data_IF_512376695775
#
_entry.id   IF_512376695775
#
_cell.length_a   1.000
_cell.length_b   1.000
_cell.length_c   1.000
_cell.angle_alpha   90.00
_cell.angle_beta   90.00
_cell.angle_gamma   90.00
#
_symmetry.space_group_name_H-M   'P 1'
#
loop_
_entity.id
_entity.type
_entity.pdbx_description
1 polymer ?
#
# COMPACT_ATOMS: atom_id res chain seq x y z
N UNK A 1 50.79 -6.76 -47.98
CA UNK A 1 51.10 -5.11 -47.18
C UNK A 1 49.74 -4.57 -47.18
N UNK A 2 49.37 -5.01 -45.73
CA UNK A 2 48.62 -4.45 -44.70
C UNK A 2 47.91 -3.07 -44.94
N UNK A 3 46.85 -2.72 -44.68
CA UNK A 3 46.16 -1.55 -44.02
C UNK A 3 45.23 -1.95 -43.19
N UNK A 4 45.62 -1.40 -42.03
CA UNK A 4 44.42 -1.77 -40.91
C UNK A 4 44.00 -0.97 -40.60
N UNK A 5 42.57 -1.05 -40.47
CA UNK A 5 41.59 -0.09 -39.82
C UNK A 5 41.68 -0.16 -38.27
N UNK A 6 41.97 1.36 -38.16
CA UNK A 6 41.73 1.62 -36.54
C UNK A 6 40.41 1.31 -35.36
N UNK A 7 40.31 0.80 -34.82
CA UNK A 7 38.91 0.19 -34.29
C UNK A 7 38.87 1.58 -33.65
N UNK A 8 37.74 2.08 -33.20
CA UNK A 8 36.71 2.83 -32.62
C UNK A 8 35.58 2.27 -31.57
N UNK A 9 36.20 2.64 -30.57
CA UNK A 9 35.37 2.63 -29.47
C UNK A 9 34.76 1.81 -28.76
N UNK A 10 34.59 0.90 -28.29
CA UNK A 10 34.47 0.02 -27.41
C UNK A 10 33.78 0.63 -26.20
N UNK A 11 32.34 1.41 -26.23
CA UNK A 11 31.42 1.79 -25.12
C UNK A 11 31.17 0.56 -23.97
N UNK A 12 32.19 0.87 -22.98
CA UNK A 12 31.68 0.18 -21.03
C UNK A 12 30.49 1.09 -21.13
N UNK A 13 29.76 0.90 -20.16
CA UNK A 13 29.03 1.01 -19.33
C UNK A 13 29.41 1.30 -18.30
N UNK A 14 29.61 2.27 -17.91
CA UNK A 14 30.23 2.63 -16.43
C UNK A 14 29.11 2.17 -15.79
N UNK A 15 29.64 0.93 -14.21
CA UNK A 15 29.09 1.39 -13.35
C UNK A 15 29.24 2.23 -12.39
N UNK A 16 28.62 2.96 -12.28
CA UNK A 16 28.08 4.06 -11.54
C UNK A 16 28.33 3.87 -10.01
N UNK A 17 29.12 4.77 -9.53
CA UNK A 17 29.64 4.68 -7.84
C UNK A 17 29.20 4.76 -6.70
N UNK A 18 28.85 3.88 -5.92
CA UNK A 18 27.87 4.72 -4.64
C UNK A 18 28.20 5.77 -4.22
N UNK A 19 27.54 6.95 -4.19
CA UNK A 19 28.00 8.58 -3.36
C UNK A 19 26.49 9.87 -4.41
N UNK A 20 26.09 9.62 -5.80
CA UNK A 20 25.49 10.42 -5.99
C UNK A 20 24.27 10.96 -6.15
N UNK A 21 24.11 12.25 -5.32
CA UNK A 21 22.55 12.46 -4.62
C UNK A 21 21.66 12.47 -6.31
N UNK A 22 20.39 12.13 -5.72
CA UNK A 22 19.41 11.29 -6.51
C UNK A 22 18.88 12.96 -6.88
N UNK A 23 19.37 13.40 -8.24
CA UNK A 23 18.63 14.64 -9.16
C UNK A 23 19.45 14.46 -10.57
N UNK A 24 18.66 14.14 -11.16
CA UNK A 24 18.01 13.84 -12.61
C UNK A 24 16.72 13.21 -12.28
N UNK A 25 15.49 14.19 -12.12
CA UNK A 25 14.22 13.20 -12.53
C UNK A 25 13.52 13.93 -14.06
N UNK A 26 13.71 13.65 -14.90
CA UNK A 26 13.08 14.34 -16.37
C UNK A 26 11.94 15.36 -15.79
N UNK A 27 12.09 16.37 -16.74
CA UNK A 27 11.23 17.41 -16.47
C UNK A 27 9.55 17.06 -16.48
N UNK A 28 9.29 16.59 -15.46
CA UNK A 28 7.22 16.72 -15.07
C UNK A 28 6.67 17.26 -16.37
N UNK A 29 5.68 16.46 -17.03
CA UNK A 29 4.78 17.27 -18.59
C UNK A 29 3.65 18.33 -17.69
N UNK A 30 3.15 18.37 -16.93
CA UNK A 30 2.28 19.07 -16.38
C UNK A 30 2.47 19.01 -14.79
N UNK A 31 1.59 20.43 -14.24
CA UNK A 31 1.60 20.80 -12.55
C UNK A 31 1.02 19.55 -11.79
N UNK A 32 0.31 18.58 -12.02
CA UNK A 32 -0.51 17.72 -11.75
C UNK A 32 0.73 16.37 -11.68
N UNK A 33 1.29 16.17 -12.51
CA UNK A 33 2.22 15.33 -12.82
C UNK A 33 3.65 15.54 -11.44
N UNK A 34 4.36 16.61 -11.33
CA UNK A 34 4.80 17.18 -10.24
C UNK A 34 4.02 16.98 -8.67
N UNK A 35 3.18 17.34 -8.65
CA UNK A 35 2.48 17.06 -7.66
C UNK A 35 1.97 15.81 -7.21
N UNK A 36 1.98 14.92 -8.10
CA UNK A 36 1.87 13.27 -7.77
C UNK A 36 2.77 12.69 -7.62
N UNK A 37 3.76 13.39 -7.94
CA UNK A 37 5.30 12.70 -7.63
C UNK A 37 6.14 13.53 -6.38
N UNK A 38 5.42 14.80 -5.89
CA UNK A 38 5.86 14.97 -4.36
C UNK A 38 4.94 14.12 -3.96
N UNK A 39 3.38 13.85 -3.58
CA UNK A 39 2.80 13.38 -3.20
C UNK A 39 3.51 11.91 -3.09
N UNK A 40 3.66 11.02 -4.13
CA UNK A 40 4.61 9.57 -4.21
C UNK A 40 5.73 9.55 -3.60
N UNK A 41 6.56 10.16 -3.43
CA UNK A 41 7.81 10.87 -2.84
C UNK A 41 7.50 10.73 -0.84
N UNK A 42 6.77 11.55 -0.44
CA UNK A 42 6.13 12.32 0.58
C UNK A 42 5.45 10.31 1.52
N UNK A 43 4.46 9.92 0.70
CA UNK A 43 3.93 8.72 1.59
C UNK A 43 5.32 8.00 1.18
N UNK A 44 5.84 7.43 0.26
CA UNK A 44 6.96 6.40 0.23
C UNK A 44 8.19 7.23 1.55
N UNK A 45 8.48 8.36 1.55
CA UNK A 45 9.66 8.73 2.36
C UNK A 45 8.99 8.41 3.99
N UNK A 46 7.63 8.69 4.14
CA UNK A 46 6.73 8.57 5.52
C UNK A 46 7.07 6.71 5.78
N UNK A 47 6.41 6.23 4.25
CA UNK A 47 6.22 4.52 4.49
C UNK A 47 7.82 4.06 5.42
N UNK A 48 9.41 4.67 4.94
CA UNK A 48 10.46 4.23 4.91
C UNK A 48 10.59 4.66 6.15
N UNK A 49 10.64 5.89 6.43
CA UNK A 49 10.86 6.47 8.05
C UNK A 49 9.97 5.65 9.10
N UNK A 50 8.83 5.20 8.85
CA UNK A 50 7.95 4.01 10.10
C UNK A 50 8.63 3.20 9.84
N UNK A 51 9.87 2.43 9.59
CA UNK A 51 10.53 1.53 10.06
C UNK A 51 11.12 1.35 11.24
N UNK A 52 11.07 2.39 11.37
CA UNK A 52 12.03 3.11 12.66
C UNK A 52 11.27 2.65 13.71
N UNK A 53 9.88 3.53 13.45
CA UNK A 53 8.90 3.61 14.18
C UNK A 53 8.51 2.24 15.24
N UNK A 54 8.33 1.02 14.45
CA UNK A 54 8.14 -0.10 14.90
C UNK A 54 8.71 -0.65 15.70
N UNK A 55 10.15 0.07 16.31
CA UNK A 55 10.51 -0.46 17.37
C UNK A 55 10.16 0.44 18.55
N UNK A 56 9.78 1.27 18.46
CA UNK A 56 9.37 2.48 19.53
C UNK A 56 8.45 1.91 20.91
N UNK A 57 9.06 2.48 21.82
CA UNK A 57 7.98 2.04 23.19
C UNK A 57 6.87 2.75 22.76
N UNK A 58 5.33 2.48 23.09
CA UNK A 58 4.09 2.73 23.27
C UNK A 58 3.81 4.36 23.72
N UNK A 59 4.42 5.34 24.55
CA UNK A 59 4.76 6.44 24.58
C UNK A 59 5.52 6.89 23.43
N UNK A 60 6.73 6.56 23.27
CA UNK A 60 7.37 6.97 22.53
C UNK A 60 6.52 7.61 20.86
N UNK A 61 6.05 6.38 20.76
CA UNK A 61 5.24 6.31 19.43
C UNK A 61 3.89 6.98 19.41
N UNK A 62 3.06 7.40 21.01
CA UNK A 62 2.26 8.53 21.04
C UNK A 62 2.83 9.78 20.63
N UNK A 63 3.83 10.17 21.10
CA UNK A 63 4.25 11.42 20.81
C UNK A 63 4.80 11.63 19.18
N UNK A 64 5.08 10.79 18.73
CA UNK A 64 6.22 10.44 17.45
C UNK A 64 4.41 10.73 16.69
N UNK A 65 3.16 9.89 17.13
CA UNK A 65 2.59 10.19 15.89
C UNK A 65 1.50 11.42 16.27
N UNK A 66 1.62 11.93 17.47
CA UNK A 66 0.85 13.48 17.45
C UNK A 66 1.12 14.48 16.75
N UNK A 67 2.97 14.61 16.58
CA UNK A 67 4.18 15.00 15.41
C UNK A 67 3.12 15.03 14.64
N UNK A 68 2.74 14.20 14.31
CA UNK A 68 2.03 13.68 13.10
C UNK A 68 0.79 13.69 12.38
N UNK A 69 0.02 14.15 13.86
CA UNK A 69 -1.35 14.57 13.58
C UNK A 69 -1.99 15.21 12.58
N UNK A 70 -1.03 16.75 12.26
CA UNK A 70 -1.41 17.47 11.02
C UNK A 70 -1.68 16.57 9.79
N UNK A 71 -0.49 15.75 9.88
CA UNK A 71 -0.44 15.38 8.44
C UNK A 71 -1.65 14.01 8.33
N UNK A 72 -1.73 13.37 9.26
CA UNK A 72 -3.42 12.81 9.33
C UNK A 72 -4.58 13.56 8.62
N UNK A 73 -4.65 14.56 9.24
CA UNK A 73 -5.47 15.81 8.54
C UNK A 73 -5.21 15.67 7.60
N UNK A 74 -4.54 15.89 6.69
CA UNK A 74 -3.65 16.60 5.53
C UNK A 74 -3.78 15.28 4.67
N UNK A 75 -3.50 14.12 5.24
CA UNK A 75 -4.29 12.62 4.41
C UNK A 75 -5.71 12.74 4.00
N UNK A 76 -6.58 13.10 5.16
CA UNK A 76 -7.57 12.91 4.74
C UNK A 76 -8.45 13.84 4.13
N UNK A 77 -8.23 14.37 4.34
CA UNK A 77 -8.38 15.60 3.20
C UNK A 77 -8.23 15.46 1.69
N UNK A 78 -6.80 15.23 1.50
CA UNK A 78 -6.33 14.48 0.20
C UNK A 78 -7.25 13.57 0.03
N UNK A 79 -7.26 12.31 0.56
CA UNK A 79 -8.18 11.20 0.09
C UNK A 79 -9.72 11.51 -0.16
N UNK A 80 -9.98 12.87 0.47
CA UNK A 80 -11.72 13.21 0.31
C UNK A 80 -11.49 14.02 -1.16
N UNK A 81 -10.64 14.66 -1.09
CA UNK A 81 -10.15 15.36 -2.21
C UNK A 81 -10.07 14.56 -3.67
N UNK A 82 -9.28 13.95 -3.52
CA UNK A 82 -9.49 12.74 -4.84
C UNK A 82 -10.70 12.24 -5.13
N UNK A 83 -10.41 12.19 -6.50
CA UNK A 83 -11.97 12.16 -7.23
C UNK A 83 -12.32 10.63 -7.79
N UNK A 84 -13.40 10.43 -7.01
CA UNK A 84 -14.05 8.98 -6.86
C UNK A 84 -13.74 8.16 -8.39
N UNK A 85 -13.05 7.18 -8.41
CA UNK A 85 -12.50 6.50 -9.09
C UNK A 85 -13.55 5.94 -10.03
N UNK A 86 -15.05 5.76 -9.41
CA UNK A 86 -16.40 5.21 -10.16
C UNK A 86 -16.96 6.61 -11.31
N UNK A 87 -16.53 7.77 -10.54
CA UNK A 87 -17.36 8.90 -11.22
C UNK A 87 -16.69 9.15 -12.27
N UNK A 88 -15.28 8.96 -12.22
CA UNK A 88 -14.52 9.73 -13.63
C UNK A 88 -14.90 8.95 -14.40
N UNK A 89 -15.37 10.44 -15.89
CA UNK A 89 -15.22 9.85 -17.23
C UNK A 89 -13.88 9.64 -17.57
N UNK A 90 -13.43 8.58 -17.40
CA UNK A 90 -11.40 8.31 -17.92
C UNK A 90 -11.77 7.27 -18.28
N UNK A 91 -11.97 7.76 -20.03
CA UNK A 91 -11.14 6.85 -21.08
C UNK A 91 -10.00 6.48 -21.73
N UNK A 92 -9.07 6.71 -20.58
CA UNK A 92 -7.51 6.55 -20.65
C UNK A 92 -7.04 5.43 -19.30
N UNK A 93 -7.22 4.07 -20.00
CA UNK A 93 -6.56 3.59 -18.66
C UNK A 93 -5.28 3.52 -17.93
N UNK A 94 -4.32 3.96 -18.59
CA UNK A 94 -3.17 4.51 -17.61
C UNK A 94 -3.75 5.51 -16.18
N UNK A 95 -4.56 6.35 -16.92
CA UNK A 95 -5.13 7.68 -15.73
C UNK A 95 -5.95 6.94 -14.31
N UNK A 96 -6.67 6.02 -14.69
CA UNK A 96 -7.94 5.26 -13.96
C UNK A 96 -6.55 3.99 -13.29
N UNK A 97 -5.25 3.81 -13.82
CA UNK A 97 -4.31 2.87 -12.91
C UNK A 97 -3.71 3.86 -11.96
N UNK A 98 -3.42 5.25 -12.87
CA UNK A 98 -2.58 5.95 -11.86
C UNK A 98 -3.40 6.36 -10.44
N UNK A 99 -4.78 7.07 -10.59
CA UNK A 99 -5.78 7.26 -9.51
C UNK A 99 -5.89 6.04 -8.67
N UNK A 100 -5.68 4.26 -9.11
CA UNK A 100 -5.99 3.30 -8.03
C UNK A 100 -4.93 3.47 -7.50
N UNK A 101 -3.66 3.41 -7.92
CA UNK A 101 -2.35 3.40 -7.24
C UNK A 101 -2.29 4.64 -5.92
N UNK A 102 -2.30 5.66 -6.52
CA UNK A 102 -2.87 6.81 -5.57
C UNK A 102 -3.21 6.57 -4.46
N UNK A 103 -4.71 6.26 -4.17
CA UNK A 103 -5.76 5.68 -3.75
C UNK A 103 -5.27 4.67 -3.05
N UNK A 104 -4.93 3.42 -3.41
CA UNK A 104 -4.20 2.79 -2.33
C UNK A 104 -3.03 3.16 -1.85
N UNK A 105 -2.42 4.00 -2.01
CA UNK A 105 -1.12 4.26 -1.56
C UNK A 105 -1.88 5.54 -0.33
N UNK A 106 -2.59 6.25 -0.56
CA UNK A 106 -3.28 7.17 0.34
C UNK A 106 -3.76 6.35 1.57
N UNK A 107 -4.55 4.98 1.29
CA UNK A 107 -5.21 4.08 2.36
C UNK A 107 -3.92 3.61 3.15
N UNK A 108 -2.99 2.70 2.45
CA UNK A 108 -1.93 2.38 3.17
C UNK A 108 -1.35 3.32 3.95
N UNK A 109 -0.69 4.80 3.66
CA UNK A 109 -0.47 5.96 4.84
C UNK A 109 -1.47 6.05 5.96
N UNK A 110 -2.80 5.71 5.69
CA UNK A 110 -3.69 6.17 7.13
C UNK A 110 -3.76 4.90 7.40
N UNK A 111 -3.89 3.65 7.00
CA UNK A 111 -3.57 2.68 7.90
C UNK A 111 -1.95 2.47 8.53
N UNK A 112 -1.20 2.88 8.09
CA UNK A 112 0.53 2.61 9.14
C UNK A 112 0.33 3.76 9.64
N UNK A 113 -0.26 4.84 9.60
CA UNK A 113 -0.14 6.04 10.65
C UNK A 113 -0.89 5.33 11.85
N UNK A 114 -1.91 4.74 11.65
CA UNK A 114 -2.45 4.59 12.97
C UNK A 114 -2.37 3.22 13.54
N UNK A 115 -1.84 2.71 12.74
CA UNK A 115 -1.48 1.00 13.30
C UNK A 115 -0.87 0.89 14.51
N UNK A 116 0.30 2.07 14.07
CA UNK A 116 1.18 1.78 15.99
C UNK A 116 0.04 2.28 17.10
N UNK A 117 -0.84 2.64 17.04
CA UNK A 117 -1.93 2.88 17.95
C UNK A 117 -2.88 2.26 17.86
N UNK A 118 -3.21 1.20 17.42
CA UNK A 118 -4.39 0.88 16.92
C UNK A 118 -4.33 -0.40 18.31
N UNK A 119 -3.64 -0.75 19.18
CA UNK A 119 -4.00 -1.57 20.07
C UNK A 119 -3.97 -0.52 21.72
N UNK A 120 -3.94 0.58 21.39
CA UNK A 120 -3.41 1.69 22.44
C UNK A 120 -4.85 2.35 22.60
N UNK A 121 -5.64 2.41 21.32
CA UNK A 121 -6.57 3.21 21.10
C UNK A 121 -7.59 3.02 20.11
N UNK A 122 -8.93 2.42 20.49
CA UNK A 122 -9.97 2.24 19.41
C UNK A 122 -9.95 2.53 18.42
N UNK A 123 -9.98 4.47 18.65
CA UNK A 123 -10.35 5.00 17.69
C UNK A 123 -9.00 4.92 15.93
N UNK A 124 -8.28 4.45 16.58
CA UNK A 124 -6.93 4.64 15.64
C UNK A 124 -7.56 3.39 14.98
N UNK A 125 -7.46 1.86 16.18
CA UNK A 125 -7.79 0.55 14.86
C UNK A 125 -8.98 1.05 14.52
N UNK A 126 -10.01 1.62 14.61
CA UNK A 126 -11.37 1.85 13.59
C UNK A 126 -10.72 2.14 12.50
N UNK A 127 -9.76 3.41 12.40
CA UNK A 127 -9.18 3.96 10.93
C UNK A 127 -8.22 3.49 10.25
N UNK A 128 -7.42 2.23 10.92
CA UNK A 128 -6.75 1.06 10.57
C UNK A 128 -7.75 0.41 9.60
N UNK A 129 -8.93 -0.12 9.92
CA UNK A 129 -9.86 -1.09 9.68
C UNK A 129 -10.50 -0.54 8.62
N UNK A 130 -10.88 1.00 8.52
CA UNK A 130 -11.52 1.36 7.52
C UNK A 130 -10.85 1.60 6.11
N UNK A 131 -9.57 2.02 6.58
CA UNK A 131 -8.11 1.89 5.32
C UNK A 131 -7.87 0.70 4.54
N UNK A 132 -7.79 -0.39 5.92
CA UNK A 132 -7.35 -1.64 5.16
C UNK A 132 -8.95 -2.27 3.82
N UNK A 133 -10.05 -2.04 4.83
CA UNK A 133 -10.96 -2.45 3.85
C UNK A 133 -11.40 -1.09 2.59
N UNK A 134 -11.30 -0.36 2.45
CA UNK A 134 -11.05 0.69 1.32
C UNK A 134 -9.75 0.29 0.17
N UNK A 135 -8.37 -0.24 0.75
CA UNK A 135 -7.70 -0.82 -0.15
C UNK A 135 -8.46 -1.67 -0.93
N UNK A 136 -8.72 -3.16 0.04
CA UNK A 136 -9.55 -4.07 -0.48
C UNK A 136 -10.70 -3.38 -1.52
N UNK A 137 -11.42 -2.61 -0.84
CA UNK A 137 -12.47 -2.44 -1.89
C UNK A 137 -12.15 -1.66 -3.25
N UNK A 138 -11.35 -0.63 -3.32
CA UNK A 138 -10.96 -0.74 -4.49
C UNK A 138 -10.53 -1.73 -5.83
N UNK A 139 -9.97 -2.97 -5.06
CA UNK A 139 -9.92 -4.03 -6.17
C UNK A 139 -11.14 -4.50 -6.87
N UNK A 140 -12.33 -4.31 -6.32
CA UNK A 140 -14.01 -4.58 -6.80
C UNK A 140 -14.44 -3.25 -7.35
N UNK A 141 -13.80 -2.16 -7.10
CA UNK A 141 -14.34 -0.69 -7.83
C UNK A 141 -13.94 -0.51 -9.18
N UNK A 142 -12.67 -1.54 -9.61
CA UNK A 142 -11.70 -1.30 -11.23
C UNK A 142 -11.01 -2.66 -11.26
N UNK A 143 -12.03 -2.68 -12.86
CA UNK A 143 -11.55 -4.13 -12.92
C UNK A 143 -10.26 -4.07 -13.26
N UNK A 144 -9.34 -4.55 -12.26
CA UNK A 144 -7.87 -4.74 -12.12
C UNK A 144 -7.26 -5.78 -13.55
N UNK A 145 -8.53 -6.72 -14.16
CA UNK A 145 -7.73 -7.46 -15.13
C UNK A 145 -7.38 -6.62 -16.23
N UNK A 146 -7.92 -5.54 -16.46
CA UNK A 146 -7.70 -4.49 -17.95
C UNK A 146 -6.41 -3.95 -17.98
N UNK A 147 -5.66 -4.50 -16.62
CA UNK A 147 -4.61 -3.55 -16.17
C UNK A 147 -3.12 -4.61 -16.50
N UNK A 148 -3.25 -4.22 -17.97
CA UNK A 148 -2.21 -4.71 -18.11
C UNK A 148 -0.61 -5.62 -17.91
N UNK A 149 -0.55 -4.01 -16.90
CA UNK A 149 0.69 -3.82 -16.31
C UNK A 149 0.11 -2.87 -14.82
N UNK A 150 0.96 -3.57 -13.79
CA UNK A 150 0.75 -2.80 -12.56
C UNK A 150 2.62 -2.37 -11.64
N UNK A 151 2.37 -1.25 -10.94
CA UNK A 151 3.44 -1.21 -9.97
C UNK A 151 3.66 -2.59 -9.03
N UNK A 152 4.41 -3.38 -8.91
CA UNK A 152 4.75 -4.25 -8.06
C UNK A 152 4.46 -3.78 -6.74
N UNK A 153 5.02 -2.49 -6.09
CA UNK A 153 4.81 -2.27 -5.12
C UNK A 153 3.45 -1.89 -4.59
N UNK A 154 2.07 -1.79 -5.34
CA UNK A 154 0.86 -2.69 -4.93
C UNK A 154 0.92 -3.82 -4.29
N UNK A 155 1.49 -4.30 -4.55
CA UNK A 155 1.12 -5.80 -3.47
C UNK A 155 1.79 -5.75 -2.31
N UNK A 156 2.96 -4.92 -2.32
CA UNK A 156 2.88 -4.85 -0.78
C UNK A 156 2.27 -3.38 0.00
N UNK A 157 1.08 -2.73 -0.46
CA UNK A 157 0.11 -2.12 0.59
C UNK A 157 -0.57 -3.28 0.35
N UNK A 158 -1.21 -4.14 -0.47
CA UNK A 158 -2.11 -5.39 -0.30
C UNK A 158 -1.86 -5.90 0.79
N UNK A 159 -0.45 -6.40 0.90
CA UNK A 159 0.10 -6.96 1.87
C UNK A 159 -0.13 -6.79 3.47
N UNK A 160 -0.11 -5.02 3.40
CA UNK A 160 -0.03 -4.59 4.84
C UNK A 160 -1.37 -4.33 4.92
N UNK A 161 -2.36 -4.13 4.39
CA UNK A 161 -3.89 -4.38 4.23
C UNK A 161 -4.31 -6.22 5.07
N UNK A 162 -4.13 -7.17 4.17
CA UNK A 162 -4.61 -8.50 4.69
C UNK A 162 -3.42 -8.61 5.95
N UNK A 163 -2.46 -8.31 6.20
CA UNK A 163 -1.71 -8.58 7.76
C UNK A 163 -2.71 -7.69 9.13
N UNK A 164 -2.79 -6.79 8.53
CA UNK A 164 -4.00 -5.93 9.61
C UNK A 164 -5.22 -6.83 9.85
N UNK A 165 -5.80 -7.17 8.75
CA UNK A 165 -7.23 -7.53 8.61
C UNK A 165 -6.73 -9.49 9.65
N UNK A 166 -5.87 -9.74 9.31
CA UNK A 166 -5.63 -10.71 9.64
C UNK A 166 -5.61 -11.39 11.03
N UNK A 167 -5.06 -10.05 11.54
CA UNK A 167 -4.58 -9.70 13.15
C UNK A 167 -5.84 -9.13 13.81
N UNK A 168 -6.90 -8.58 12.91
CA UNK A 168 -8.08 -7.73 13.67
C UNK A 168 -9.14 -9.18 13.61
N UNK A 169 -9.10 -10.54 13.02
CA UNK A 169 -9.43 -11.54 13.29
C UNK A 169 -9.17 -12.43 14.15
N UNK A 170 -8.31 -12.27 14.31
CA UNK A 170 -7.13 -13.03 15.50
C UNK A 170 -7.52 -12.63 16.71
N UNK A 171 -8.18 -11.49 17.18
CA UNK A 171 -8.49 -10.46 17.93
C UNK A 171 -10.44 -10.71 18.20
N UNK A 172 -10.81 -10.77 17.03
CA UNK A 172 -11.94 -10.64 17.51
C UNK A 172 -12.43 -12.20 18.22
N UNK A 173 -11.59 -13.44 17.62
CA UNK A 173 -11.84 -14.40 18.00
C UNK A 173 -11.24 -14.86 19.02
N UNK A 174 -10.18 -13.74 19.70
CA UNK A 174 -9.46 -14.26 21.23
C UNK A 174 -10.84 -13.31 22.47
N UNK A 175 -11.35 -12.16 21.89
CA UNK A 175 -12.21 -11.51 22.54
C UNK A 175 -13.59 -12.04 22.95
N UNK A 176 -14.24 -13.29 21.66
CA UNK A 176 -15.27 -14.04 21.32
C UNK A 176 -15.73 -14.86 23.38
N UNK A 177 -14.95 -15.02 24.13
CA UNK A 177 -15.12 -15.78 25.02
C UNK A 177 -15.95 -14.77 26.49
N UNK A 178 -15.40 -13.18 25.72
CA UNK A 178 -15.77 -12.30 26.91
C UNK A 178 -17.45 -11.52 26.76
N UNK A 179 -17.62 -11.75 25.41
CA UNK A 179 -18.85 -10.85 25.26
C UNK A 179 -20.20 -11.59 25.04
N UNK A 180 -19.96 -12.77 24.81
CA UNK A 180 -21.49 -13.97 25.16
C UNK A 180 -22.38 -13.66 23.81
N UNK A 181 -21.97 -12.58 23.22
CA UNK A 181 -23.23 -12.63 21.61
C UNK A 181 -22.24 -13.07 20.36
N UNK A 182 -22.72 -14.19 20.06
CA UNK A 182 -21.96 -14.45 19.14
C UNK A 182 -22.44 -13.98 17.61
N UNK A 183 -23.99 -13.40 17.60
CA UNK A 183 -24.58 -12.68 16.33
C UNK A 183 -23.90 -11.81 15.79
N UNK A 184 -22.95 -11.05 15.89
CA UNK A 184 -22.13 -10.02 15.82
C UNK A 184 -21.27 -9.68 15.16
N UNK A 185 -20.09 -10.40 16.30
CA UNK A 185 -18.60 -11.25 16.18
C UNK A 185 -18.55 -11.86 15.08
N UNK A 186 -19.53 -12.69 14.70
CA UNK A 186 -19.16 -13.77 13.70
C UNK A 186 -19.38 -13.14 12.21
N UNK A 187 -20.42 -12.43 11.80
CA UNK A 187 -20.83 -11.32 10.76
C UNK A 187 -19.64 -10.79 10.47
N UNK A 188 -19.11 -10.22 11.70
CA UNK A 188 -17.81 -9.20 11.22
C UNK A 188 -16.25 -9.92 11.02
N UNK A 189 -16.55 -11.08 11.50
CA UNK A 189 -15.40 -11.99 11.17
C UNK A 189 -15.96 -12.39 9.34
N UNK A 190 -16.63 -12.64 9.09
CA UNK A 190 -16.89 -13.29 7.98
C UNK A 190 -16.53 -12.53 7.25
N UNK A 191 -17.33 -11.26 7.98
CA UNK A 191 -16.89 -9.77 6.43
C UNK A 191 -15.12 -9.50 6.51
N UNK A 192 -14.60 -9.89 7.16
CA UNK A 192 -12.83 -9.69 7.14
C UNK A 192 -12.68 -10.81 6.48
N UNK A 193 -12.82 -12.07 6.57
CA UNK A 193 -12.73 -13.25 5.54
C UNK A 193 -12.91 -12.69 4.03
N UNK A 194 -13.91 -12.45 3.63
CA UNK A 194 -14.19 -12.24 2.80
C UNK A 194 -13.36 -11.44 1.84
N UNK A 195 -13.50 -10.00 3.11
CA UNK A 195 -12.49 -9.01 2.36
C UNK A 195 -10.67 -9.55 2.12
N UNK A 196 -10.38 -10.30 3.23
CA UNK A 196 -8.75 -11.07 2.86
C UNK A 196 -9.01 -12.27 1.29
N UNK A 197 -10.00 -13.03 1.52
CA UNK A 197 -10.15 -13.50 -0.33
C UNK A 197 -10.31 -12.90 -1.46
N UNK A 198 -11.28 -11.38 -1.43
CA UNK A 198 -11.16 -10.82 -2.21
C UNK A 198 -9.38 -10.34 -2.70
N UNK A 199 -8.89 -9.80 -1.54
CA UNK A 199 -7.31 -8.83 -1.96
C UNK A 199 -6.17 -10.43 -2.65
N UNK A 200 -6.64 -11.64 -1.69
CA UNK A 200 -5.85 -12.50 -2.52
C UNK A 200 -6.12 -12.83 -3.98
N UNK A 201 -7.57 -12.49 -4.33
CA UNK A 201 -7.53 -13.05 -5.76
C UNK A 201 -7.39 -11.29 -6.63
N UNK A 202 -7.11 -10.53 -5.99
CA UNK A 202 -6.59 -9.42 -7.01
C UNK A 202 -5.32 -9.59 -7.19
N UNK A 203 -4.69 -10.39 -6.15
CA UNK A 203 -2.60 -10.61 -6.12
C UNK A 203 -2.42 -11.29 -6.77
N UNK A 204 -3.74 -12.96 -7.06
CA UNK A 204 -3.68 -14.07 -7.85
C UNK A 204 -3.22 -13.43 -9.64
N UNK A 205 -3.95 -12.29 -10.11
CA UNK A 205 -4.38 -12.11 -11.23
C UNK A 205 -2.86 -11.68 -11.78
N UNK A 206 -1.98 -10.43 -10.68
CA UNK A 206 -0.74 -10.13 -10.90
C UNK A 206 0.46 -11.24 -11.07
N UNK A 207 0.39 -12.36 -9.78
CA UNK A 207 1.00 -13.22 -9.48
C UNK A 207 2.03 -14.13 -10.12
N UNK A 208 1.05 -13.67 -11.51
CA UNK A 208 1.59 -14.69 -12.57
C UNK A 208 3.33 -14.03 -13.31
N UNK A 209 2.60 -12.96 -13.56
CA UNK A 209 3.85 -11.92 -14.36
C UNK A 209 4.65 -11.40 -12.95
N UNK A 210 4.55 -11.20 -12.17
CA UNK A 210 5.26 -10.61 -10.80
C UNK A 210 5.68 -11.33 -9.77
N UNK A 211 6.81 -11.77 -9.70
CA UNK A 211 7.82 -13.06 -8.76
C UNK A 211 7.50 -12.45 -7.46
N UNK A 212 7.72 -10.76 -7.18
CA UNK A 212 7.39 -10.31 -5.83
C UNK A 212 5.78 -10.78 -5.35
N UNK A 213 5.20 -9.87 -6.22
CA UNK A 213 3.65 -10.03 -5.41
C UNK A 213 3.10 -11.95 -5.24
N UNK A 214 4.28 -13.02 -6.00
CA UNK A 214 3.61 -14.21 -5.77
C UNK A 214 4.64 -14.76 -4.33
N UNK A 215 5.80 -13.91 -4.15
CA UNK A 215 6.15 -14.22 -3.25
C UNK A 215 5.49 -14.14 -2.02
N UNK A 216 4.82 -12.37 -2.05
CA UNK A 216 3.71 -11.53 -0.95
C UNK A 216 2.96 -12.66 -0.81
N UNK A 217 2.11 -13.16 -1.70
CA UNK A 217 0.94 -13.46 -2.04
C UNK A 217 0.89 -14.80 -0.98
N UNK A 218 2.36 -15.59 -1.53
CA UNK A 218 2.30 -17.33 -0.43
C UNK A 218 2.52 -16.48 0.91
N UNK A 219 3.39 -15.63 1.02
CA UNK A 219 3.59 -15.36 2.74
C UNK A 219 2.51 -15.06 3.52
N UNK A 220 1.49 -14.49 2.88
CA UNK A 220 0.06 -13.83 3.43
C UNK A 220 -1.22 -14.52 3.17
N UNK A 221 -1.23 -15.49 2.42
CA UNK A 221 -1.95 -16.49 2.32
C UNK A 221 -1.36 -18.20 3.45
N UNK A 222 0.04 -18.00 3.68
CA UNK A 222 0.56 -19.36 4.48
C UNK A 222 0.29 -18.48 6.04
N UNK A 223 0.31 -16.98 6.39
CA UNK A 223 -0.29 -16.75 7.55
C UNK A 223 -1.31 -16.47 7.79
N UNK A 224 -2.36 -16.64 7.26
CA UNK A 224 -3.86 -16.46 7.30
C UNK A 224 -4.25 -17.80 7.39
N UNK A 225 -3.49 -18.80 7.08
CA UNK A 225 -3.93 -20.43 6.89
C UNK A 225 -3.71 -20.81 8.37
N UNK A 226 -2.65 -20.20 9.17
CA UNK A 226 -2.67 -20.47 10.61
C UNK A 226 -3.53 -20.00 11.51
N UNK A 227 -4.56 -18.89 11.26
CA UNK A 227 -5.82 -19.10 11.71
C UNK A 227 -6.68 -19.57 12.28
N UNK A 228 -6.82 -21.41 10.98
CA UNK A 228 -7.91 -22.00 11.32
C UNK A 228 -7.32 -23.25 11.81
#
# INVERSE_FOLDING_TARGET
MHNIPTMNEVHTPAYGTLGEPITVLHPAASATEKERIIAFWTVYAMHNCWGVALGMQANEAARFTESFAPLGDCMVRFITALSNIITLEMTLLESIRSIFVTHTLAHTASLRLNAILADAKEQSRDKCLAAALAIVGLTKEVDIQDFQQINPIIGTFWVSACQFLIGEVSRLRTLRPIWGTESMSDEKEKELFAALEQCFGAMVIFSLDCPLISYQLTKIQHDFSRLN
#
